data_IF_614191327707
#
_entry.id   IF_614191327707
#
_cell.length_a   1.000
_cell.length_b   1.000
_cell.length_c   1.000
_cell.angle_alpha   90.00
_cell.angle_beta   90.00
_cell.angle_gamma   90.00
#
_symmetry.space_group_name_H-M   'P 1'
#
loop_
_entity.id
_entity.type
_entity.pdbx_description
1 polymer ?
#
# COMPACT_ATOMS: atom_id res chain seq x y z
N UNK A 1 -2.79 29.76 23.62
CA UNK A 1 -3.55 29.72 22.23
C UNK A 1 -3.16 30.41 21.14
N UNK A 2 -3.06 29.96 20.44
CA UNK A 2 -2.25 30.10 19.25
C UNK A 2 -3.11 30.86 18.16
N UNK A 3 -2.87 31.76 17.43
CA UNK A 3 -3.22 33.15 16.41
C UNK A 3 -4.03 31.74 15.83
N UNK A 4 -5.02 31.95 14.73
CA UNK A 4 -6.12 31.32 13.93
C UNK A 4 -5.12 30.97 12.76
N UNK A 5 -5.02 30.21 12.21
CA UNK A 5 -4.09 29.87 11.00
C UNK A 5 -2.62 29.94 11.07
N UNK A 6 -1.99 29.86 12.21
CA UNK A 6 -0.77 30.12 12.61
C UNK A 6 -0.56 29.13 13.96
N UNK A 7 -1.34 28.00 13.68
CA UNK A 7 -1.03 26.89 15.00
C UNK A 7 0.47 25.88 14.08
N UNK A 8 1.48 25.92 15.05
CA UNK A 8 2.24 25.32 15.13
C UNK A 8 2.86 23.72 14.33
N UNK A 9 3.15 23.57 13.01
CA UNK A 9 3.35 22.48 12.16
C UNK A 9 3.29 22.68 11.08
N UNK A 10 3.18 21.48 10.31
CA UNK A 10 3.19 21.54 8.96
C UNK A 10 1.69 21.15 8.41
N UNK A 11 1.29 22.25 7.51
CA UNK A 11 0.33 21.42 6.63
C UNK A 11 0.35 21.26 5.44
N UNK A 12 0.86 20.15 4.79
CA UNK A 12 1.15 19.32 3.54
C UNK A 12 0.02 19.55 2.48
N UNK A 13 -1.01 19.63 2.81
CA UNK A 13 -1.79 20.20 1.46
C UNK A 13 -1.60 21.58 1.05
N UNK A 14 -1.20 22.24 2.01
CA UNK A 14 -1.00 23.75 1.40
C UNK A 14 1.00 23.58 1.12
N UNK A 15 1.76 22.86 1.45
CA UNK A 15 2.91 22.78 1.58
C UNK A 15 3.28 23.93 2.81
N UNK A 16 3.06 24.25 3.45
CA UNK A 16 3.17 24.87 4.43
C UNK A 16 4.05 24.90 5.97
N UNK A 17 4.84 25.22 6.56
CA UNK A 17 5.40 25.26 7.96
C UNK A 17 5.15 26.43 8.73
N UNK A 18 4.65 26.17 9.82
CA UNK A 18 4.59 27.21 10.64
C UNK A 18 5.29 26.78 12.07
N UNK A 19 6.08 27.54 12.12
CA UNK A 19 6.91 27.15 13.65
C UNK A 19 6.78 27.44 14.89
N UNK A 20 7.08 27.02 15.95
CA UNK A 20 6.72 27.20 17.19
C UNK A 20 7.22 28.70 17.50
N UNK A 21 6.29 29.05 18.78
CA UNK A 21 6.36 30.68 19.19
C UNK A 21 7.69 30.76 19.61
N UNK A 22 8.78 32.33 19.12
CA UNK A 22 9.52 32.36 19.77
C UNK A 22 9.55 33.58 20.35
N UNK A 23 10.41 34.06 21.41
CA UNK A 23 10.03 35.10 22.38
C UNK A 23 10.93 36.26 21.71
N UNK A 24 11.86 36.34 21.00
CA UNK A 24 12.18 37.44 20.29
C UNK A 24 12.40 37.07 18.90
N UNK A 25 12.39 38.40 17.97
CA UNK A 25 12.13 38.17 16.83
C UNK A 25 13.87 37.86 16.14
N UNK A 26 13.70 37.45 15.20
CA UNK A 26 14.47 36.54 14.33
C UNK A 26 14.71 37.06 12.85
N UNK A 27 15.54 36.80 11.58
CA UNK A 27 15.30 36.80 11.09
C UNK A 27 14.50 36.01 10.19
N UNK A 28 13.76 35.33 9.40
CA UNK A 28 12.90 34.15 8.78
C UNK A 28 14.37 33.04 8.44
N UNK A 29 15.32 33.78 7.39
CA UNK A 29 16.07 32.54 7.56
C UNK A 29 17.01 32.28 8.07
N UNK A 30 16.85 32.91 9.44
CA UNK A 30 17.94 32.51 10.77
C UNK A 30 17.02 31.62 11.95
N UNK A 31 16.12 31.24 11.36
CA UNK A 31 15.35 29.98 11.99
C UNK A 31 15.23 28.57 11.71
N UNK A 32 15.89 27.93 12.37
CA UNK A 32 16.70 26.63 12.56
C UNK A 32 15.91 25.90 12.24
N UNK A 33 15.13 25.55 10.30
CA UNK A 33 13.67 25.11 10.03
C UNK A 33 14.71 23.79 9.93
N UNK A 34 15.59 23.06 10.14
CA UNK A 34 16.15 22.23 9.80
C UNK A 34 16.27 21.19 11.16
N UNK A 35 16.24 21.57 12.49
CA UNK A 35 16.12 21.10 13.82
C UNK A 35 14.66 21.04 13.73
N UNK A 36 13.85 21.92 13.78
CA UNK A 36 12.40 21.77 13.75
C UNK A 36 11.45 21.13 12.54
N UNK A 37 12.24 20.76 11.71
CA UNK A 37 11.81 19.68 10.66
C UNK A 37 11.87 18.38 11.47
N UNK A 38 12.99 18.00 11.87
CA UNK A 38 13.52 16.66 12.78
C UNK A 38 12.47 16.47 13.90
N UNK A 39 12.06 17.70 14.72
CA UNK A 39 11.18 17.71 15.89
C UNK A 39 9.88 17.27 15.23
N UNK A 40 9.36 17.82 13.92
CA UNK A 40 8.22 17.05 13.15
C UNK A 40 8.53 15.80 12.54
N UNK A 41 9.88 15.36 12.90
CA UNK A 41 9.32 13.54 12.33
C UNK A 41 10.03 13.79 10.72
N UNK A 42 10.10 15.04 10.05
CA UNK A 42 10.35 14.79 9.17
C UNK A 42 12.34 14.53 8.89
N UNK A 43 12.88 14.06 7.81
CA UNK A 43 14.46 14.42 7.56
C UNK A 43 14.37 15.98 6.98
N UNK A 44 15.39 16.59 6.92
CA UNK A 44 15.71 17.82 6.68
C UNK A 44 16.73 17.55 5.54
N UNK A 45 17.29 16.42 5.05
CA UNK A 45 17.91 15.66 4.29
C UNK A 45 16.73 16.11 2.54
N UNK A 46 15.86 15.68 2.91
CA UNK A 46 14.81 15.45 1.81
C UNK A 46 13.91 16.77 1.49
N UNK A 47 13.51 17.31 2.66
CA UNK A 47 12.82 18.85 2.75
C UNK A 47 13.87 19.86 2.27
N UNK A 48 13.47 21.18 2.15
CA UNK A 48 13.61 22.00 1.55
C UNK A 48 12.37 23.79 2.22
N UNK A 49 12.79 24.58 2.82
CA UNK A 49 11.90 25.41 3.12
C UNK A 49 12.54 26.76 2.42
N UNK A 50 11.23 27.08 1.95
CA UNK A 50 11.69 28.42 0.75
C UNK A 50 10.42 29.32 1.34
N UNK A 51 10.75 30.39 0.48
CA UNK A 51 9.99 31.82 0.24
C UNK A 51 8.78 31.57 -0.04
N UNK A 52 7.89 32.08 -0.05
CA UNK A 52 7.52 33.46 0.91
C UNK A 52 7.82 32.94 2.07
N UNK A 53 8.12 33.87 2.91
CA UNK A 53 8.49 34.13 4.67
C UNK A 53 7.77 34.82 5.12
N UNK A 54 6.44 34.28 5.93
CA UNK A 54 5.55 35.52 6.49
C UNK A 54 5.88 35.34 8.25
N UNK A 55 5.89 36.36 8.46
CA UNK A 55 6.12 37.17 9.97
C UNK A 55 4.89 37.50 10.80
N UNK A 56 4.26 36.97 11.91
CA UNK A 56 3.30 37.38 12.73
C UNK A 56 3.54 37.32 14.08
N UNK A 57 3.48 38.33 14.47
CA UNK A 57 3.44 38.57 16.20
C UNK A 57 2.28 38.56 16.96
N UNK A 58 2.03 37.66 18.33
CA UNK A 58 1.07 37.74 19.06
C UNK A 58 1.32 37.92 20.04
N UNK A 59 0.70 38.33 21.07
CA UNK A 59 0.66 38.64 22.58
C UNK A 59 0.18 38.37 23.20
N UNK A 60 0.47 37.28 24.12
CA UNK A 60 -0.09 36.09 24.86
C UNK A 60 -0.12 37.33 26.36
N UNK A 61 -1.48 36.54 27.04
CA UNK A 61 -1.80 37.01 28.75
C UNK A 61 -1.12 36.00 29.78
N UNK A 62 0.06 36.64 30.49
CA UNK A 62 0.71 35.21 30.91
C UNK A 62 -0.12 35.33 32.70
N UNK A 63 -1.00 36.19 32.68
CA UNK A 63 -1.26 36.11 33.59
C UNK A 63 -1.00 37.40 34.30
N UNK A 64 -2.00 37.79 36.09
CA UNK A 64 -1.56 38.87 36.91
C UNK A 64 -1.13 40.28 36.29
N UNK A 65 -2.08 40.52 34.93
CA UNK A 65 -1.65 41.91 34.15
C UNK A 65 0.04 41.59 33.06
N UNK A 66 0.31 40.73 33.36
CA UNK A 66 2.09 40.25 32.45
C UNK A 66 1.45 39.92 31.05
N UNK A 67 2.04 40.59 29.92
CA UNK A 67 1.64 40.02 28.75
C UNK A 67 3.27 39.91 27.75
N UNK A 68 3.21 39.02 27.43
CA UNK A 68 4.53 38.57 26.49
C UNK A 68 4.38 38.28 24.92
N UNK A 69 5.33 38.85 24.27
CA UNK A 69 5.00 39.05 22.55
C UNK A 69 5.79 37.71 21.90
N UNK A 70 5.33 36.90 21.21
CA UNK A 70 5.67 36.05 20.40
C UNK A 70 6.01 36.14 19.28
N UNK A 71 6.87 35.75 18.48
CA UNK A 71 7.09 35.78 17.19
C UNK A 71 6.67 34.30 16.20
N UNK A 72 5.32 34.18 15.30
CA UNK A 72 5.78 32.74 14.41
C UNK A 72 5.90 32.97 13.00
N UNK A 73 6.45 32.52 12.50
CA UNK A 73 7.64 31.80 11.20
C UNK A 73 6.43 31.28 10.19
N UNK A 74 5.82 31.47 8.85
CA UNK A 74 5.34 30.36 8.34
C UNK A 74 6.07 30.64 7.00
N UNK A 75 6.45 29.43 6.03
CA UNK A 75 6.96 29.53 5.41
C UNK A 75 6.84 27.94 4.23
N UNK A 76 7.29 28.16 3.08
CA UNK A 76 6.51 26.93 2.25
C UNK A 76 7.51 25.66 2.35
N UNK A 77 7.38 24.87 2.49
CA UNK A 77 7.66 23.10 2.28
C UNK A 77 7.49 22.68 1.36
N UNK A 78 9.15 22.38 0.98
CA UNK A 78 9.09 21.21 -0.34
C UNK A 78 10.17 19.76 -0.59
N UNK A 79 9.55 18.94 -1.33
CA UNK A 79 10.17 18.20 -1.37
C UNK A 79 11.64 18.18 -2.15
N UNK A 80 12.86 18.10 -1.56
CA UNK A 80 14.13 17.88 -2.47
C UNK A 80 13.96 16.92 -4.12
N UNK A 81 13.35 16.04 -3.35
CA UNK A 81 13.18 14.56 -4.31
C UNK A 81 11.62 14.33 -4.62
N UNK A 82 10.72 15.27 -4.91
CA UNK A 82 9.62 15.04 -5.32
C UNK A 82 9.15 14.03 -5.91
N UNK A 83 8.11 12.73 -5.71
CA UNK A 83 7.79 11.53 -6.78
C UNK A 83 7.54 12.08 -8.28
N UNK A 84 8.48 12.81 -9.02
CA UNK A 84 8.01 12.95 -10.66
C UNK A 84 7.11 12.51 -10.77
N UNK A 85 6.11 13.53 -11.28
CA UNK A 85 4.93 12.87 -12.03
C UNK A 85 5.49 12.58 -13.40
N UNK A 86 6.41 13.06 -14.02
CA UNK A 86 6.70 12.89 -15.58
C UNK A 86 7.19 11.25 -15.50
N UNK A 87 7.91 10.71 -14.21
CA UNK A 87 8.31 9.60 -14.24
C UNK A 87 7.26 8.16 -13.93
N UNK A 88 5.97 8.77 -13.79
CA UNK A 88 4.45 7.93 -13.60
C UNK A 88 3.48 8.09 -15.38
N UNK A 89 4.06 9.03 -15.46
CA UNK A 89 3.09 9.25 -17.22
C UNK A 89 2.69 8.45 -17.83
N UNK A 90 1.61 8.42 -18.23
CA UNK A 90 1.08 7.22 -18.89
C UNK A 90 1.57 6.56 -20.56
N UNK A 91 1.32 7.89 -21.00
CA UNK A 91 2.42 7.83 -22.34
C UNK A 91 3.49 7.52 -22.24
N UNK A 92 4.07 7.76 -21.40
CA UNK A 92 6.06 7.03 -20.99
C UNK A 92 5.39 5.48 -20.75
N UNK A 93 4.56 5.26 -20.06
CA UNK A 93 4.52 3.70 -19.61
C UNK A 93 4.09 2.67 -21.00
N UNK A 94 3.36 3.18 -21.70
CA UNK A 94 2.70 2.53 -22.84
C UNK A 94 3.49 2.26 -23.86
N UNK A 95 4.07 3.12 -24.05
CA UNK A 95 5.69 3.61 -24.97
C UNK A 95 6.31 2.32 -24.71
N UNK A 96 6.73 1.95 -23.08
CA UNK A 96 7.74 1.19 -22.82
C UNK A 96 6.82 0.20 -22.80
N UNK A 97 5.72 -0.50 -22.80
CA UNK A 97 5.08 -1.47 -22.69
C UNK A 97 5.13 -2.03 -24.54
N UNK A 98 4.94 -1.24 -25.30
CA UNK A 98 4.69 -1.28 -26.88
C UNK A 98 5.90 -1.60 -26.71
N UNK A 99 7.15 -1.08 -26.58
CA UNK A 99 8.31 -1.20 -27.37
C UNK A 99 9.13 -2.44 -26.41
N UNK A 100 8.22 -3.07 -25.43
CA UNK A 100 9.17 -4.43 -24.54
C UNK A 100 9.16 -5.54 -25.85
N UNK A 101 10.32 -6.40 -25.53
CA UNK A 101 10.86 -6.95 -26.86
C UNK A 101 11.06 -8.38 -25.75
N UNK A 102 10.00 -9.58 -25.57
CA UNK A 102 9.77 -10.88 -24.68
C UNK A 102 10.95 -11.69 -25.28
N UNK A 103 11.83 -11.91 -24.49
CA UNK A 103 12.54 -13.17 -24.64
C UNK A 103 12.20 -14.53 -24.20
N UNK A 104 11.91 -15.58 -24.97
CA UNK A 104 11.43 -17.03 -24.95
C UNK A 104 12.40 -17.74 -23.68
N UNK A 105 11.20 -17.66 -22.90
CA UNK A 105 12.46 -18.88 -21.80
C UNK A 105 11.40 -20.44 -22.49
N UNK A 106 12.36 -21.35 -22.45
CA UNK A 106 12.07 -23.01 -22.16
C UNK A 106 12.07 -22.90 -20.80
N UNK A 107 10.91 -22.87 -19.99
CA UNK A 107 9.80 -23.02 -18.69
C UNK A 107 9.29 -24.27 -18.27
N UNK A 108 10.00 -25.25 -17.97
CA UNK A 108 9.54 -26.69 -17.32
C UNK A 108 8.50 -26.45 -16.18
N UNK A 109 7.95 -27.23 -15.62
CA UNK A 109 7.31 -27.43 -14.47
C UNK A 109 5.86 -27.41 -14.37
N UNK A 110 5.45 -27.22 -12.79
CA UNK A 110 3.80 -27.70 -12.65
C UNK A 110 3.68 -26.70 -11.57
N UNK A 111 4.67 -26.37 -10.67
CA UNK A 111 4.79 -25.79 -9.03
C UNK A 111 4.50 -23.97 -9.43
N UNK A 112 3.56 -23.90 -8.41
CA UNK A 112 3.38 -22.03 -8.62
C UNK A 112 3.74 -21.29 -7.70
N UNK A 113 4.08 -19.99 -7.99
CA UNK A 113 4.75 -19.21 -7.07
C UNK A 113 3.59 -18.35 -7.31
N UNK A 114 3.41 -17.43 -5.77
CA UNK A 114 2.82 -16.55 -5.62
C UNK A 114 2.98 -15.75 -4.58
N UNK A 115 2.68 -14.17 -4.94
CA UNK A 115 3.03 -12.77 -4.87
C UNK A 115 1.89 -11.65 -4.39
N UNK A 116 2.09 -11.55 -3.09
CA UNK A 116 0.74 -10.61 -2.47
C UNK A 116 0.71 -9.41 -2.66
N UNK A 117 0.34 -8.40 -2.96
CA UNK A 117 0.20 -7.38 -3.24
C UNK A 117 -0.81 -6.59 -2.27
N UNK A 118 -0.40 -6.19 -1.31
CA UNK A 118 -1.18 -5.61 -0.10
C UNK A 118 -1.18 -4.64 0.72
N UNK A 119 -1.90 -3.43 0.68
CA UNK A 119 -1.46 -2.50 1.94
C UNK A 119 -0.86 -1.27 1.63
N UNK A 120 -0.90 -1.17 0.15
CA UNK A 120 0.44 -0.11 -0.81
C UNK A 120 0.35 1.05 0.22
N UNK A 121 -1.15 1.46 0.34
CA UNK A 121 -1.65 3.12 0.59
C UNK A 121 -0.92 4.07 -0.07
N UNK A 122 -1.01 3.67 -1.01
CA UNK A 122 0.00 4.97 -1.82
C UNK A 122 -0.67 6.29 -1.97
N UNK A 123 0.02 7.39 -0.89
CA UNK A 123 -0.60 8.66 -0.49
C UNK A 123 -0.50 8.75 0.74
N UNK A 124 -0.53 7.89 1.07
CA UNK A 124 -0.58 7.43 3.04
C UNK A 124 1.44 8.90 3.42
N UNK A 125 0.69 10.07 4.66
CA UNK A 125 1.89 10.21 5.17
C UNK A 125 2.39 9.98 5.86
N UNK A 126 1.93 9.19 7.31
CA UNK A 126 2.71 8.35 8.58
C UNK A 126 3.64 7.24 7.52
N UNK A 127 4.64 7.49 8.85
CA UNK A 127 5.76 6.97 8.72
C UNK A 127 6.59 7.69 7.85
N UNK A 128 7.58 7.07 6.67
CA UNK A 128 8.22 8.03 5.79
C UNK A 128 7.55 8.14 4.52
N UNK A 129 6.31 8.02 4.25
CA UNK A 129 5.44 8.70 3.27
C UNK A 129 5.03 7.71 2.39
N UNK A 130 4.51 8.58 1.29
CA UNK A 130 4.80 8.00 -0.42
C UNK A 130 6.09 7.87 -0.87
N UNK A 131 7.01 8.48 -0.41
CA UNK A 131 8.84 8.09 -0.75
C UNK A 131 9.18 7.07 -0.28
N UNK A 132 8.80 6.38 0.83
CA UNK A 132 9.44 4.83 1.72
C UNK A 132 8.41 4.27 1.02
N UNK A 133 7.26 4.23 0.37
CA UNK A 133 6.26 3.53 -0.29
C UNK A 133 7.08 2.96 -1.23
N UNK A 134 7.25 3.97 -2.47
CA UNK A 134 7.66 3.66 -3.78
C UNK A 134 8.66 3.17 -3.61
N UNK A 135 9.93 3.56 -2.45
CA UNK A 135 11.18 2.80 -3.05
C UNK A 135 11.17 1.23 -2.13
N UNK A 136 10.78 1.35 -1.53
CA UNK A 136 10.05 -0.15 -0.70
C UNK A 136 9.58 -0.99 -2.15
N UNK A 137 8.59 -0.79 -3.02
CA UNK A 137 7.83 -1.66 -3.85
C UNK A 137 9.21 -1.58 -5.04
N UNK A 138 9.94 -0.41 -5.14
CA UNK A 138 11.00 -0.59 -6.70
C UNK A 138 12.13 -1.44 -6.01
N UNK A 139 12.12 -1.86 -4.71
CA UNK A 139 13.57 -2.42 -4.07
C UNK A 139 12.71 -4.01 -4.20
N UNK A 140 11.56 -4.32 -3.81
CA UNK A 140 10.73 -5.27 -4.11
C UNK A 140 10.82 -6.30 -5.17
N UNK A 141 10.49 -5.51 -6.09
CA UNK A 141 10.69 -6.20 -7.31
C UNK A 141 12.21 -6.70 -7.87
N UNK A 142 13.03 -6.05 -7.66
CA UNK A 142 14.34 -7.38 -7.76
C UNK A 142 14.71 -8.41 -6.97
N UNK A 143 14.26 -7.70 -5.70
CA UNK A 143 14.09 -9.07 -4.87
C UNK A 143 13.32 -10.30 -5.32
N UNK A 144 11.70 -10.41 -5.02
CA UNK A 144 11.19 -11.00 -6.37
C UNK A 144 11.30 -11.75 -6.65
N UNK A 145 12.07 -10.97 -7.91
CA UNK A 145 13.02 -11.38 -8.79
C UNK A 145 14.25 -12.62 -8.73
N UNK A 146 14.87 -11.80 -7.24
CA UNK A 146 15.89 -13.22 -6.94
C UNK A 146 15.64 -13.96 -6.54
N UNK A 147 14.73 -14.12 -5.44
CA UNK A 147 13.78 -15.03 -4.71
C UNK A 147 13.68 -16.15 -5.66
N UNK A 148 12.84 -15.77 -6.98
CA UNK A 148 12.34 -16.67 -7.82
C UNK A 148 13.39 -17.82 -8.84
N UNK A 149 14.07 -16.57 -8.90
CA UNK A 149 15.46 -17.39 -9.48
C UNK A 149 16.47 -18.28 -8.33
N UNK A 150 16.26 -17.81 -7.11
CA UNK A 150 17.04 -18.47 -6.08
C UNK A 150 16.29 -19.99 -5.89
N UNK A 151 14.86 -19.91 -5.90
CA UNK A 151 14.11 -21.07 -5.56
C UNK A 151 14.70 -22.22 -6.33
N UNK A 152 14.51 -21.42 -8.10
CA UNK A 152 14.48 -22.49 -9.35
C UNK A 152 16.32 -23.01 -9.42
N UNK A 153 16.81 -22.34 -8.83
CA UNK A 153 18.23 -22.61 -9.10
C UNK A 153 18.27 -24.17 -7.93
N UNK A 154 17.54 -23.72 -6.45
CA UNK A 154 17.39 -24.76 -5.60
C UNK A 154 16.31 -26.04 -5.82
N UNK A 155 16.13 -26.00 -6.73
CA UNK A 155 15.49 -26.94 -7.79
C UNK A 155 13.85 -27.38 -7.29
N UNK A 156 13.39 -26.06 -7.09
CA UNK A 156 11.95 -26.02 -6.98
C UNK A 156 11.45 -25.68 -8.36
N UNK A 157 10.42 -26.68 -9.00
CA UNK A 157 9.32 -26.56 -10.12
C UNK A 157 8.66 -25.63 -10.58
N UNK A 158 9.32 -24.05 -10.70
CA UNK A 158 7.99 -23.30 -10.54
C UNK A 158 8.04 -22.89 -12.33
N UNK A 159 6.73 -22.86 -12.39
CA UNK A 159 6.00 -22.80 -13.97
C UNK A 159 5.28 -21.43 -13.59
N UNK A 160 4.24 -21.67 -12.85
CA UNK A 160 3.19 -20.44 -12.85
C UNK A 160 3.67 -19.49 -11.90
N UNK A 161 2.97 -18.30 -11.96
CA UNK A 161 3.07 -16.99 -11.34
C UNK A 161 1.85 -16.82 -11.16
N UNK A 162 1.19 -16.60 -9.67
CA UNK A 162 -0.19 -15.31 -8.98
C UNK A 162 0.58 -14.53 -8.54
N UNK A 163 -0.10 -13.34 -8.78
CA UNK A 163 -0.07 -12.29 -8.37
C UNK A 163 -0.86 -12.21 -8.00
N UNK A 164 -1.58 -11.86 -6.43
CA UNK A 164 -2.75 -11.40 -5.52
C UNK A 164 -2.86 -9.69 -5.38
N UNK A 165 -3.69 -8.70 -5.71
CA UNK A 165 -3.69 -7.93 -5.14
C UNK A 165 -4.61 -7.99 -4.26
N UNK A 166 -4.52 -7.82 -2.68
CA UNK A 166 -5.08 -7.81 -1.56
C UNK A 166 -6.10 -6.91 -1.24
N UNK A 167 -5.79 -5.63 -1.75
CA UNK A 167 -6.78 -4.50 -1.60
C UNK A 167 -5.64 -3.28 -0.79
N UNK A 168 -6.39 -2.09 -0.42
CA UNK A 168 -5.73 -1.17 0.13
C UNK A 168 -4.17 -0.60 -0.91
N UNK A 169 -4.46 -0.27 -2.12
CA UNK A 169 -3.52 -0.10 -3.07
C UNK A 169 -3.08 1.15 -2.81
N UNK A 170 -4.26 1.89 -2.83
CA UNK A 170 -4.20 3.85 -2.89
C UNK A 170 -4.88 3.77 -1.56
N UNK A 171 -4.19 4.68 -0.66
CA UNK A 171 -4.79 5.64 0.57
C UNK A 171 -6.20 5.71 0.68
N UNK A 172 -6.51 6.61 -0.20
CA UNK A 172 -7.90 7.48 -0.37
C UNK A 172 -7.74 8.76 -0.27
N UNK A 173 -8.30 9.89 -0.58
CA UNK A 173 -8.75 10.94 0.53
C UNK A 173 -9.79 11.60 1.28
N UNK A 174 -10.46 10.92 1.33
CA UNK A 174 -11.26 11.50 2.31
C UNK A 174 -12.73 9.86 2.47
N UNK A 175 -13.04 10.23 3.85
CA UNK A 175 -14.63 9.99 4.72
C UNK A 175 -13.74 8.41 5.23
N UNK A 176 -12.37 7.43 5.27
CA UNK A 176 -12.30 6.65 5.52
C UNK A 176 -12.53 6.72 7.40
N UNK A 177 -11.42 7.81 7.63
CA UNK A 177 -11.16 8.05 8.96
C UNK A 177 -11.46 10.01 9.25
N UNK A 178 -11.41 10.53 10.53
CA UNK A 178 -11.63 11.75 10.75
C UNK A 178 -9.99 12.33 10.05
N UNK A 179 -10.15 13.46 9.78
CA UNK A 179 -8.81 14.13 9.40
C UNK A 179 -7.69 13.45 8.05
N UNK A 180 -8.49 12.30 7.40
CA UNK A 180 -8.00 11.84 6.35
C UNK A 180 -7.48 12.86 5.15
N UNK A 181 -8.31 13.87 4.71
CA UNK A 181 -7.81 14.75 4.16
C UNK A 181 -6.44 15.55 4.70
N UNK A 182 -5.91 15.61 5.66
CA UNK A 182 -5.13 15.99 6.06
C UNK A 182 -3.47 15.08 6.11
N UNK A 183 -4.15 13.50 6.16
CA UNK A 183 -2.69 12.97 6.38
C UNK A 183 -2.47 12.13 5.04
N UNK A 184 -3.10 13.07 4.15
CA UNK A 184 -1.94 12.40 2.63
C UNK A 184 -1.62 13.60 1.79
N UNK A 185 -0.44 12.78 1.39
CA UNK A 185 0.62 13.30 0.18
C UNK A 185 -0.24 13.80 -0.79
N UNK A 186 -0.50 13.07 -1.33
CA UNK A 186 -1.11 13.39 -3.28
C UNK A 186 -2.94 13.18 -3.27
N UNK A 187 -3.54 13.89 -4.31
CA UNK A 187 -4.91 13.45 -5.05
C UNK A 187 -4.70 12.24 -5.22
N UNK A 188 -5.88 11.58 -5.33
CA UNK A 188 -6.32 10.40 -5.80
C UNK A 188 -6.03 9.71 -6.67
N UNK A 189 -5.65 11.14 -8.14
CA UNK A 189 -5.38 10.87 -9.41
C UNK A 189 -3.82 10.99 -9.30
N UNK A 190 -2.84 11.04 -8.62
CA UNK A 190 -1.62 11.18 -8.16
C UNK A 190 -1.47 9.66 -7.63
N UNK A 191 -2.06 9.42 -6.39
CA UNK A 191 -1.66 8.08 -6.07
C UNK A 191 -1.63 7.47 -6.67
N UNK A 192 -3.13 6.83 -7.97
CA UNK A 192 -3.63 6.32 -8.68
C UNK A 192 -2.55 6.03 -10.00
N UNK A 193 -1.75 7.10 -10.42
CA UNK A 193 -0.80 7.20 -11.38
C UNK A 193 0.77 6.29 -11.11
N UNK A 194 0.89 6.24 -9.53
CA UNK A 194 2.35 5.79 -9.19
C UNK A 194 2.08 4.62 -8.92
N UNK A 195 0.69 4.39 -8.21
CA UNK A 195 0.52 2.88 -7.89
C UNK A 195 0.36 1.94 -9.36
N UNK A 196 -0.49 2.36 -10.23
CA UNK A 196 -0.58 1.70 -11.65
C UNK A 196 1.19 1.56 -12.17
N UNK A 197 2.01 2.40 -12.32
CA UNK A 197 3.04 2.51 -12.60
C UNK A 197 3.68 1.27 -12.17
N UNK A 198 3.74 1.16 -10.81
CA UNK A 198 5.02 0.43 -10.07
C UNK A 198 4.10 -1.03 -10.12
N UNK A 199 2.56 -1.75 -10.12
CA UNK A 199 1.81 -2.93 -10.29
C UNK A 199 2.45 -3.07 -11.90
N UNK A 200 2.24 -2.50 -12.87
CA UNK A 200 2.41 -2.58 -14.47
C UNK A 200 4.17 -3.10 -14.48
N UNK A 201 5.17 -2.62 -13.66
CA UNK A 201 6.37 -3.01 -13.65
C UNK A 201 6.61 -4.21 -13.02
N UNK A 202 6.05 -4.23 -11.84
CA UNK A 202 6.49 -5.60 -10.99
C UNK A 202 5.69 -6.46 -12.11
N UNK A 203 4.52 -6.82 -12.69
CA UNK A 203 4.17 -7.89 -13.40
C UNK A 203 4.69 -7.56 -14.58
N UNK A 204 5.28 -7.10 -15.72
CA UNK A 204 6.27 -6.43 -16.50
C UNK A 204 7.45 -7.22 -16.72
N UNK A 205 7.95 -7.53 -15.18
CA UNK A 205 9.48 -8.06 -14.72
C UNK A 205 9.29 -9.79 -14.58
N UNK A 206 8.01 -9.71 -13.64
CA UNK A 206 7.97 -11.27 -13.09
C UNK A 206 7.20 -12.18 -14.18
N UNK A 207 6.34 -11.36 -14.58
CA UNK A 207 5.54 -12.49 -15.92
C UNK A 207 6.79 -13.32 -16.90
N UNK A 208 7.32 -12.89 -17.08
CA UNK A 208 8.44 -13.31 -18.64
C UNK A 208 9.22 -14.46 -18.11
N UNK A 209 9.13 -14.88 -16.43
CA UNK A 209 9.68 -15.25 -15.70
C UNK A 209 9.08 -16.81 -15.30
N UNK A 210 8.00 -17.01 -15.88
CA UNK A 210 7.21 -17.91 -16.06
C UNK A 210 6.18 -17.96 -17.26
N UNK A 211 5.47 -19.77 -17.28
CA UNK A 211 4.92 -20.47 -18.18
C UNK A 211 3.48 -19.37 -18.44
N UNK A 212 2.93 -19.30 -17.68
CA UNK A 212 1.24 -18.84 -16.97
C UNK A 212 1.60 -17.92 -15.98
N UNK A 213 1.14 -16.87 -16.39
CA UNK A 213 1.10 -15.59 -15.19
C UNK A 213 -0.96 -15.66 -14.73
N UNK A 214 -0.99 -15.62 -13.69
CA UNK A 214 -2.43 -14.95 -13.27
C UNK A 214 -2.17 -13.64 -12.42
N UNK A 215 -3.05 -12.49 -12.11
CA UNK A 215 -3.16 -11.66 -12.09
C UNK A 215 -4.41 -11.34 -11.33
N UNK A 216 -4.93 -11.89 -10.04
CA UNK A 216 -6.42 -11.54 -9.46
C UNK A 216 -6.13 -10.43 -8.63
N UNK A 217 -7.17 -9.83 -8.33
CA UNK A 217 -7.67 -8.93 -7.11
C UNK A 217 -8.64 -8.74 -6.25
N UNK A 218 -8.96 -8.23 -5.29
CA UNK A 218 -9.90 -7.61 -4.09
C UNK A 218 -10.13 -6.58 -3.76
N UNK A 219 -11.08 -5.95 -3.50
CA UNK A 219 -11.44 -4.23 -3.39
C UNK A 219 -11.03 -4.54 -1.75
N UNK A 220 -10.24 -2.95 -1.49
CA UNK A 220 -9.40 -2.78 0.00
C UNK A 220 -10.74 -1.76 -0.08
N UNK A 221 -10.94 -1.48 1.53
CA UNK A 221 -11.80 -0.34 2.08
C UNK A 221 -11.17 1.06 1.60
N UNK A 222 -9.82 1.45 1.91
CA UNK A 222 -9.10 2.51 0.99
C UNK A 222 -9.95 2.85 -0.13
N UNK A 223 -9.99 2.15 -0.94
CA UNK A 223 -9.76 2.30 -2.63
C UNK A 223 -11.60 2.59 -2.77
N UNK A 224 -12.26 2.53 -1.84
CA UNK A 224 -14.12 2.39 -1.87
C UNK A 224 -14.43 4.12 -2.14
N UNK A 225 -15.32 4.26 -2.65
CA UNK A 225 -16.03 5.66 -3.22
C UNK A 225 -17.10 5.99 -1.91
N UNK A 226 -16.73 6.95 -1.30
CA UNK A 226 -17.09 7.45 0.08
C UNK A 226 -17.78 8.71 -0.33
N UNK A 227 -18.84 9.04 0.76
CA UNK A 227 -19.57 10.35 0.87
C UNK A 227 -19.70 10.43 2.66
N UNK A 228 -19.63 11.07 3.13
CA UNK A 228 -19.41 11.34 4.60
C UNK A 228 -19.19 9.98 5.62
N UNK A 229 -17.97 9.33 5.22
CA UNK A 229 -17.36 8.33 6.01
C UNK A 229 -18.28 6.71 5.62
N UNK A 230 -18.82 7.10 4.48
CA UNK A 230 -20.69 5.60 3.69
C UNK A 230 -19.37 5.55 2.46
N UNK A 231 -19.38 4.41 2.02
CA UNK A 231 -19.21 3.81 0.54
C UNK A 231 -20.93 4.49 0.39
N UNK A 232 -20.82 4.51 -1.12
CA UNK A 232 -22.19 4.80 -1.51
C UNK A 232 -22.50 4.42 -3.07
N UNK A 233 -21.21 3.65 -3.65
CA UNK A 233 -20.83 2.74 -4.85
C UNK A 233 -20.76 1.11 -4.63
N UNK A 234 -20.95 0.66 -5.40
CA UNK A 234 -21.26 -0.59 -5.66
C UNK A 234 -19.69 -1.40 -5.45
N UNK A 235 -19.32 -2.73 -4.40
CA UNK A 235 -17.78 -2.89 -3.98
C UNK A 235 -17.08 -2.74 -5.50
N UNK A 236 -17.33 -3.25 -6.65
CA UNK A 236 -16.55 -3.17 -7.62
C UNK A 236 -16.29 -1.67 -8.42
N UNK A 237 -16.99 -0.60 -7.94
CA UNK A 237 -16.47 0.93 -8.04
C UNK A 237 -15.94 0.97 -7.16
N UNK A 238 -14.12 0.70 -7.36
CA UNK A 238 -13.37 0.91 -6.06
C UNK A 238 -11.54 1.01 -7.18
N UNK A 239 -10.95 2.30 -6.53
CA UNK A 239 -9.71 2.91 -6.98
C UNK A 239 -9.16 1.34 -7.32
N UNK A 240 -8.99 0.55 -6.11
CA UNK A 240 -7.91 -0.51 -6.23
C UNK A 240 -8.25 -1.17 -7.13
N UNK A 241 -9.64 -2.11 -7.96
CA UNK A 241 -9.49 -2.88 -8.71
C UNK A 241 -9.37 -2.18 -10.26
N UNK A 242 -9.92 -0.43 -9.90
CA UNK A 242 -9.57 0.21 -11.36
C UNK A 242 -8.20 0.22 -11.72
N UNK A 243 -7.24 -0.20 -10.78
CA UNK A 243 -6.01 -0.49 -11.23
C UNK A 243 -5.58 -1.15 -11.56
N UNK A 244 -5.88 -2.30 -11.30
CA UNK A 244 -5.80 -3.84 -12.22
C UNK A 244 -6.69 -3.85 -13.57
N UNK A 245 -7.70 -3.01 -14.01
CA UNK A 245 -8.34 -3.19 -14.98
C UNK A 245 -7.43 -1.82 -16.26
N UNK A 246 -6.98 -1.10 -15.34
CA UNK A 246 -5.87 -0.28 -16.10
C UNK A 246 -4.70 -0.78 -16.53
N UNK A 247 -4.08 -2.28 -15.80
CA UNK A 247 -2.95 -2.75 -15.85
C UNK A 247 -3.50 -3.26 -16.78
N UNK A 248 -4.58 -4.72 -17.17
CA UNK A 248 -4.89 -4.68 -17.78
C UNK A 248 -4.76 -4.23 -19.46
N UNK A 249 -5.38 -3.47 -19.60
CA UNK A 249 -5.81 -2.72 -20.82
C UNK A 249 -4.06 -2.46 -21.26
N UNK A 250 -3.16 -1.92 -20.17
CA UNK A 250 -1.89 -2.08 -20.49
C UNK A 250 -0.79 -2.53 -21.10
N UNK A 251 -1.05 -3.73 -20.23
CA UNK A 251 -0.20 -5.00 -20.43
C UNK A 251 -0.49 -5.56 -21.97
N UNK A 252 -2.19 -5.78 -22.42
CA UNK A 252 -2.59 -6.39 -23.67
C UNK A 252 -1.85 -5.91 -24.86
N UNK A 253 -1.85 -4.49 -24.76
CA UNK A 253 -1.09 -4.20 -25.64
C UNK A 253 0.58 -4.48 -26.39
N UNK A 254 0.97 -5.14 -25.75
CA UNK A 254 2.01 -5.85 -25.78
C UNK A 254 1.67 -7.89 -26.11
N UNK A 255 1.78 -8.47 -27.54
CA UNK A 255 1.71 -9.42 -27.33
C UNK A 255 2.35 -10.39 -26.24
N UNK A 256 3.97 -9.92 -26.18
CA UNK A 256 4.41 -10.72 -24.90
C UNK A 256 3.93 -10.92 -23.51
N UNK A 257 3.00 -9.98 -23.43
CA UNK A 257 1.69 -10.08 -22.08
C UNK A 257 0.29 -11.06 -22.07
N UNK A 258 -0.28 -11.54 -23.37
CA UNK A 258 -1.21 -11.87 -23.66
C UNK A 258 -1.59 -12.99 -22.78
N UNK A 259 -0.56 -13.70 -22.33
CA UNK A 259 -0.58 -15.09 -21.69
C UNK A 259 -0.83 -14.43 -20.63
N UNK A 260 -0.93 -13.44 -19.72
CA UNK A 260 -1.45 -12.55 -18.75
C UNK A 260 -2.61 -13.17 -18.84
N UNK A 261 -3.06 -13.73 -17.26
CA UNK A 261 -4.55 -13.74 -17.04
C UNK A 261 -5.20 -12.42 -16.08
N UNK A 262 -6.43 -12.05 -15.82
CA UNK A 262 -6.37 -11.19 -15.44
C UNK A 262 -8.07 -11.35 -14.76
N UNK A 263 -8.02 -11.72 -13.22
CA UNK A 263 -9.42 -12.24 -12.88
C UNK A 263 -9.90 -11.00 -11.45
N UNK A 264 -10.67 -9.88 -12.07
CA UNK A 264 -11.05 -8.72 -11.50
C UNK A 264 -12.20 -9.01 -11.29
N UNK A 265 -13.04 -8.88 -9.70
CA UNK A 265 -14.12 -8.79 -9.29
C UNK A 265 -15.10 -7.61 -10.32
N UNK A 266 -16.37 -7.75 -10.31
CA UNK A 266 -17.79 -6.73 -10.81
C UNK A 266 -18.34 -6.60 -9.33
N UNK A 267 -18.57 -7.10 -8.66
CA UNK A 267 -18.98 -6.70 -7.09
C UNK A 267 -18.66 -7.47 -6.10
N UNK A 268 -18.02 -7.98 -6.28
CA UNK A 268 -17.71 -9.48 -5.13
C UNK A 268 -16.36 -8.63 -4.57
N UNK A 269 -16.59 -8.66 -2.57
CA UNK A 269 -15.50 -8.60 -1.88
C UNK A 269 -14.12 -9.63 -1.55
N UNK A 270 -14.42 -10.73 -2.39
CA UNK A 270 -13.35 -12.26 -2.43
C UNK A 270 -13.51 -12.52 -3.71
N UNK A 271 -12.94 -13.21 -3.93
CA UNK A 271 -12.50 -14.03 -5.36
C UNK A 271 -12.21 -15.48 -4.63
N UNK A 272 -12.52 -16.49 -5.36
CA UNK A 272 -11.57 -18.15 -4.91
C UNK A 272 -10.86 -18.60 -6.64
N UNK A 273 -9.90 -19.46 -6.83
CA UNK A 273 -9.05 -19.35 -7.65
C UNK A 273 -8.42 -21.00 -7.56
N UNK A 274 -8.13 -22.07 -8.59
CA UNK A 274 -7.45 -22.59 -8.18
C UNK A 274 -5.92 -23.06 -8.57
N UNK A 275 -5.12 -22.88 -7.37
CA UNK A 275 -4.00 -22.61 -7.93
C UNK A 275 -2.84 -23.84 -7.62
N UNK A 276 -2.94 -24.77 -8.58
CA UNK A 276 -1.96 -26.03 -9.12
C UNK A 276 -2.88 -27.11 -7.91
N UNK A 277 -4.17 -27.09 -7.88
CA UNK A 277 -5.18 -28.04 -7.40
C UNK A 277 -5.05 -27.51 -5.51
N UNK A 278 -4.88 -26.40 -5.91
CA UNK A 278 -5.39 -25.74 -3.88
C UNK A 278 -6.28 -24.91 -4.29
N UNK A 279 -7.11 -24.79 -3.41
CA UNK A 279 -8.17 -23.71 -3.30
C UNK A 279 -7.95 -22.77 -2.63
N UNK A 280 -7.52 -20.98 -2.97
CA UNK A 280 -7.36 -20.34 -2.17
C UNK A 280 -8.54 -19.05 -2.39
N UNK A 281 -8.74 -18.68 -1.04
CA UNK A 281 -9.94 -17.39 -1.41
C UNK A 281 -8.59 -16.31 -0.94
N UNK A 282 -9.27 -15.40 -1.43
CA UNK A 282 -8.87 -14.00 -1.76
C UNK A 282 -9.90 -13.02 -0.84
N UNK A 283 -9.56 -12.36 -0.09
CA UNK A 283 -10.19 -11.32 0.79
C UNK A 283 -9.52 -10.55 1.63
N UNK A 284 -10.14 -8.79 1.06
CA UNK A 284 -9.35 -7.91 1.74
C UNK A 284 -9.10 -8.18 3.26
N UNK A 285 -10.40 -8.34 4.03
CA UNK A 285 -10.40 -8.28 5.24
C UNK A 285 -11.34 -7.26 6.09
N UNK A 286 -11.77 -6.22 5.96
CA UNK A 286 -12.51 -4.98 6.43
C UNK A 286 -13.81 -5.75 6.35
N UNK A 287 -13.96 -6.68 5.92
CA UNK A 287 -15.63 -7.54 6.61
C UNK A 287 -15.48 -8.58 7.39
N UNK A 288 -13.91 -8.61 8.35
CA UNK A 288 -13.98 -9.68 9.21
C UNK A 288 -14.19 -8.71 10.88
N UNK A 289 -15.46 -8.52 10.98
CA UNK A 289 -16.05 -7.31 11.86
C UNK A 289 -16.43 -8.10 13.25
N UNK A 290 -16.58 -10.06 13.42
CA UNK A 290 -16.92 -10.40 14.34
C UNK A 290 -15.98 -11.45 14.48
N UNK A 291 -15.91 -11.90 15.73
CA UNK A 291 -15.50 -13.62 16.11
C UNK A 291 -14.23 -13.41 17.14
N UNK A 292 -14.01 -12.45 17.83
CA UNK A 292 -13.36 -12.00 18.45
C UNK A 292 -12.05 -10.62 18.78
N UNK A 293 -11.14 -10.77 19.66
CA UNK A 293 -10.59 -9.55 19.63
C UNK A 293 -9.38 -10.15 18.49
N UNK A 294 -8.97 -10.98 18.02
CA UNK A 294 -7.77 -11.20 17.35
C UNK A 294 -8.20 -11.00 15.76
N UNK A 295 -7.19 -10.26 14.85
CA UNK A 295 -7.78 -10.65 13.68
C UNK A 295 -8.14 -12.07 13.08
N UNK A 296 -6.87 -12.88 13.67
CA UNK A 296 -7.56 -14.63 12.72
C UNK A 296 -8.29 -14.53 13.56
N UNK A 297 -8.90 -14.76 14.70
CA UNK A 297 -10.21 -15.11 15.39
C UNK A 297 -11.72 -14.45 14.29
N UNK A 298 -11.61 -13.41 13.82
CA UNK A 298 -12.13 -12.72 12.97
C UNK A 298 -12.21 -13.38 11.58
N UNK A 299 -11.05 -13.49 11.24
CA UNK A 299 -11.10 -14.22 9.68
C UNK A 299 -11.51 -16.01 9.93
N UNK A 300 -11.31 -16.49 10.86
CA UNK A 300 -11.80 -17.91 11.32
C UNK A 300 -13.63 -17.82 11.23
N UNK A 301 -14.08 -16.57 12.21
CA UNK A 301 -15.53 -16.66 12.10
C UNK A 301 -16.08 -16.12 11.02
N UNK A 302 -15.70 -15.39 9.89
CA UNK A 302 -15.94 -15.07 8.40
C UNK A 302 -16.33 -16.13 8.23
N UNK A 303 -15.13 -16.91 7.44
CA UNK A 303 -14.79 -18.02 6.99
C UNK A 303 -15.55 -18.90 7.49
N UNK A 304 -15.99 -19.73 8.74
CA UNK A 304 -16.92 -20.22 9.09
C UNK A 304 -18.27 -20.02 8.43
N UNK A 305 -18.56 -18.73 8.51
CA UNK A 305 -20.02 -18.31 8.18
C UNK A 305 -20.43 -18.06 6.39
N UNK A 306 -19.06 -18.29 5.77
CA UNK A 306 -18.72 -18.28 4.21
C UNK A 306 -19.27 -19.93 3.86
N UNK A 307 -18.41 -20.93 4.91
CA UNK A 307 -18.51 -22.07 4.89
C UNK A 307 -20.44 -22.89 5.14
N UNK A 308 -20.52 -22.19 5.89
CA UNK A 308 -22.19 -22.61 6.25
C UNK A 308 -23.30 -21.81 5.10
N UNK A 309 -22.84 -20.93 4.67
CA UNK A 309 -23.74 -19.89 3.63
C UNK A 309 -23.33 -20.74 2.03
N UNK A 310 -22.40 -21.71 1.83
CA UNK A 310 -22.24 -22.39 1.14
C UNK A 310 -21.44 -21.69 0.05
N UNK A 311 -20.51 -20.60 0.38
CA UNK A 311 -20.10 -19.61 -0.68
C UNK A 311 -18.72 -20.40 -1.38
N UNK A 312 -18.16 -20.07 -2.31
CA UNK A 312 -17.25 -20.47 -3.03
C UNK A 312 -15.66 -20.19 -2.00
N UNK A 313 -15.60 -19.13 -1.00
CA UNK A 313 -14.80 -18.86 -0.64
C UNK A 313 -15.00 -19.86 1.11
N UNK A 314 -15.73 -20.07 1.22
CA UNK A 314 -16.17 -20.97 2.56
C UNK A 314 -15.67 -22.46 2.27
N UNK A 315 -14.74 -23.00 0.75
CA UNK A 315 -14.43 -24.54 0.37
C UNK A 315 -12.87 -24.24 0.49
N UNK A 316 -12.25 -22.76 0.88
CA UNK A 316 -11.00 -22.43 0.33
C UNK A 316 -10.03 -23.35 1.30
N UNK A 317 -8.53 -23.59 0.78
CA UNK A 317 -7.97 -24.28 1.85
C UNK A 317 -6.96 -23.47 2.59
N UNK A 318 -6.73 -22.07 1.46
CA UNK A 318 -6.04 -21.31 1.90
C UNK A 318 -7.20 -20.14 1.84
N UNK A 319 -7.00 -19.15 2.97
CA UNK A 319 -7.67 -18.01 2.97
C UNK A 319 -6.67 -16.31 3.18
N UNK A 320 -6.46 -15.85 1.92
CA UNK A 320 -5.09 -14.99 2.35
C UNK A 320 -5.95 -13.48 2.55
N UNK A 321 -5.79 -12.48 3.42
CA UNK A 321 -6.01 -11.44 3.45
C UNK A 321 -5.23 -10.26 3.64
N UNK A 322 -5.78 -8.96 3.57
CA UNK A 322 -4.56 -7.53 3.83
C UNK A 322 -5.45 -7.16 5.24
N UNK A 323 -5.40 -5.71 5.09
CA UNK A 323 -5.99 -5.22 5.94
C UNK A 323 -5.52 -4.59 7.41
N UNK A 324 -4.76 -5.48 8.15
CA UNK A 324 -4.53 -5.69 9.73
C UNK A 324 -3.31 -5.37 9.36
N UNK A 325 -2.10 -5.00 8.66
CA UNK A 325 -0.74 -4.47 8.10
C UNK A 325 0.28 -5.48 9.04
N UNK A 326 -0.57 -7.14 9.46
CA UNK A 326 0.95 -7.49 9.76
C UNK A 326 1.16 -9.26 9.74
N UNK A 327 2.07 -9.91 9.58
CA UNK A 327 2.11 -11.09 8.72
C UNK A 327 1.33 -12.06 10.29
N UNK A 328 0.36 -12.84 9.76
CA UNK A 328 -0.45 -13.79 10.27
C UNK A 328 -0.39 -15.00 9.53
N UNK A 329 0.12 -16.20 10.08
CA UNK A 329 -0.18 -17.54 9.73
C UNK A 329 -0.57 -18.73 10.50
N UNK A 330 -1.71 -19.01 10.52
CA UNK A 330 -2.74 -20.05 11.17
C UNK A 330 -3.07 -21.38 10.33
N UNK A 331 -2.99 -22.85 11.12
CA UNK A 331 -3.48 -23.32 10.65
C UNK A 331 -4.79 -23.73 11.62
N UNK A 332 -5.71 -23.92 11.04
CA UNK A 332 -7.61 -24.15 11.54
C UNK A 332 -8.08 -25.64 11.15
N UNK A 333 -7.64 -26.31 11.54
CA UNK A 333 -8.25 -27.46 11.09
C UNK A 333 -7.26 -27.89 10.29
N UNK A 334 -7.58 -28.28 8.80
CA UNK A 334 -6.96 -28.87 7.88
C UNK A 334 -6.63 -27.11 7.17
N UNK A 335 -6.86 -26.39 7.05
CA UNK A 335 -7.24 -24.84 6.16
C UNK A 335 -6.17 -23.95 6.58
N UNK A 336 -5.36 -23.03 5.84
CA UNK A 336 -4.39 -21.74 6.26
C UNK A 336 -5.02 -20.68 6.54
N UNK A 337 -4.67 -19.71 6.76
CA UNK A 337 -4.94 -18.44 7.00
C UNK A 337 -3.46 -17.81 7.16
N UNK A 338 -4.05 -16.87 5.93
CA UNK A 338 -2.38 -16.10 6.29
C UNK A 338 -2.94 -14.68 6.05
N UNK A 339 -2.60 -13.59 7.01
CA UNK A 339 -2.62 -12.34 6.46
C UNK A 339 -0.96 -11.90 5.90
N UNK A 340 -1.47 -10.64 5.13
CA UNK A 340 -0.03 -10.52 4.67
C UNK A 340 0.33 -8.87 5.69
N UNK A 341 1.85 -8.94 5.59
CA UNK A 341 1.99 -7.11 6.23
C UNK A 341 1.33 -6.31 4.82
N UNK A 342 1.94 -4.89 5.33
CA UNK A 342 1.34 -4.10 4.81
C UNK A 342 3.01 -3.37 3.78
N UNK A 343 2.94 -2.85 3.28
CA UNK A 343 4.06 -2.25 2.54
C UNK A 343 4.26 -0.58 2.57
N UNK A 344 3.85 0.09 3.96
CA UNK A 344 3.96 0.90 4.56
C UNK A 344 4.52 1.46 5.95
N UNK A 345 5.36 2.61 5.84
CA UNK A 345 5.90 2.59 6.81
C UNK A 345 6.15 2.60 8.13
N UNK A 346 4.85 2.18 8.46
CA UNK A 346 4.03 1.45 9.78
C UNK A 346 3.19 3.17 10.09
N UNK A 347 2.57 2.89 10.96
CA UNK A 347 1.58 4.44 11.63
C UNK A 347 1.99 4.92 13.41
N UNK A 348 2.74 5.60 13.10
CA UNK A 348 3.04 6.12 15.38
C UNK A 348 1.87 6.11 15.74
N UNK A 349 0.80 6.31 15.42
CA UNK A 349 -0.40 6.03 16.14
C UNK A 349 -0.87 4.92 16.78
N UNK A 350 -0.25 3.81 15.38
CA UNK A 350 -0.92 2.31 15.94
C UNK A 350 -0.08 1.70 16.81
N UNK A 351 1.26 2.39 16.58
CA UNK A 351 2.27 1.66 17.51
C UNK A 351 2.05 2.50 19.38
N UNK A 352 2.08 3.67 18.97
CA UNK A 352 1.62 4.31 20.50
C UNK A 352 0.54 3.63 21.05
N UNK A 353 -0.09 3.46 20.31
CA UNK A 353 -1.81 2.75 20.92
C UNK A 353 -2.17 1.50 21.10
N UNK A 354 -1.31 0.43 20.62
CA UNK A 354 -1.00 -0.76 20.82
C UNK A 354 0.03 -1.32 21.16
N UNK A 355 1.39 -0.87 21.37
CA UNK A 355 2.68 -1.19 21.54
C UNK A 355 2.94 -2.13 20.54
N UNK A 356 2.24 -2.40 19.50
CA UNK A 356 2.47 -3.52 18.05
C UNK A 356 3.54 -2.75 16.77
N UNK A 357 4.67 -3.25 16.68
CA UNK A 357 5.02 -2.82 15.04
C UNK A 357 4.81 -3.92 14.35
N UNK A 358 4.97 -3.63 12.73
CA UNK A 358 5.34 -5.25 12.15
C UNK A 358 6.29 -4.93 11.13
N UNK A 359 6.75 -5.89 10.33
CA UNK A 359 7.98 -5.83 9.38
C UNK A 359 7.15 -5.82 8.19
N UNK A 360 7.70 -4.25 7.66
CA UNK A 360 7.30 -3.98 5.62
C UNK A 360 7.47 -5.20 5.56
N UNK A 361 6.53 -5.40 4.13
CA UNK A 361 6.93 -5.88 2.93
C UNK A 361 6.01 -6.97 2.48
N UNK A 362 6.06 -7.77 1.27
CA UNK A 362 5.41 -8.47 0.53
C UNK A 362 5.32 -10.23 0.92
N UNK A 363 4.22 -10.61 1.11
CA UNK A 363 3.59 -12.31 1.71
C UNK A 363 4.30 -12.92 -0.28
N UNK A 364 5.35 -13.60 0.05
CA UNK A 364 5.67 -14.46 -0.74
C UNK A 364 5.77 -16.27 -0.39
N UNK A 365 5.13 -17.12 -0.89
CA UNK A 365 4.98 -18.58 -1.03
C UNK A 365 5.31 -19.26 -2.29
N UNK A 366 5.00 -21.06 -2.51
CA UNK A 366 4.85 -21.66 -3.38
C UNK A 366 3.93 -22.18 -3.05
N UNK A 367 3.59 -22.79 -3.91
CA UNK A 367 2.29 -24.26 -4.15
C UNK A 367 2.79 -25.52 -5.21
N UNK A 368 3.12 -26.69 -4.27
CA UNK A 368 3.43 -27.50 -5.23
C UNK A 368 2.33 -28.69 -5.75
N UNK A 369 2.33 -28.94 -6.51
CA UNK A 369 0.48 -29.85 -6.58
C UNK A 369 0.82 -31.59 -6.31
N UNK A 370 -0.48 -31.79 -5.51
CA UNK A 370 -0.07 -32.85 -4.95
C UNK A 370 -0.18 -33.26 -3.77
N UNK A 371 0.59 -32.05 -2.94
CA UNK A 371 0.76 -31.72 -1.55
C UNK A 371 -0.47 -32.00 -0.60
N UNK A 372 -0.57 -32.64 -0.05
CA UNK A 372 -1.80 -33.40 0.86
C UNK A 372 -2.29 -33.18 2.40
N UNK A 373 -0.50 -32.62 3.28
CA UNK A 373 -0.74 -32.46 4.63
C UNK A 373 -0.37 -30.43 4.66
N UNK A 374 0.74 -29.78 3.82
CA UNK A 374 0.48 -28.66 3.81
C UNK A 374 0.79 -28.04 2.11
N UNK A 375 -0.33 -27.65 2.02
CA UNK A 375 -0.56 -27.06 0.18
C UNK A 375 0.64 -26.02 -0.57
N UNK A 376 1.24 -25.56 0.78
CA UNK A 376 2.30 -24.14 0.60
C UNK A 376 3.90 -24.66 1.26
N UNK A 377 4.68 -23.97 0.37
CA UNK A 377 6.16 -23.66 0.85
C UNK A 377 6.71 -22.63 0.61
N UNK A 378 7.85 -22.44 1.45
CA UNK A 378 8.80 -21.41 0.89
C UNK A 378 8.16 -19.84 1.01
N UNK A 379 7.70 -19.85 2.39
CA UNK A 379 7.01 -19.09 2.60
C UNK A 379 8.07 -17.74 3.27
N UNK A 380 7.67 -16.48 2.59
CA UNK A 380 8.70 -15.25 3.10
C UNK A 380 8.05 -14.04 2.68
N UNK A 381 8.35 -12.83 3.33
CA UNK A 381 8.15 -11.78 3.49
C UNK A 381 9.64 -11.19 2.51
N UNK A 382 9.27 -10.37 2.15
CA UNK A 382 10.05 -9.60 0.87
C UNK A 382 10.10 -7.89 1.01
#
# INVERSE_FOLDING_TARGET
MHPKGWEPGIDTSKNIIVSKPLPKAIKPEDHKWDIYLAELGFDPKEFEIIEPFEVRTWTANMGAGETEQFYYYKAKIISKNPVSSKDFDYKNLLKEIKAYKGQPQKITGNSSFVVCLSDWQMGKRDGDGTQGIVKRIEQMIPDVTARIKDLKKNGVDLANLYVFGLGDIVEGCDGFYPMQEFSVEYDLRRQKMIARRLLVKAIKTWAPLFKNTVVACVPGNHGENRKNGKSFTSFGDNFDVSLFDEAQEILSENPAFKKVKFIIPENELWITLDVSGTIIGLAHGHQFRTGGRYSHQKAVAWLSGQAFGMTDVGDSDILISGHFHHLFVVNEGKRTLMQCPSVDGGSEWFENMTGKTSYSGTLTFSITPGKTQLPWDNLRVI
#
